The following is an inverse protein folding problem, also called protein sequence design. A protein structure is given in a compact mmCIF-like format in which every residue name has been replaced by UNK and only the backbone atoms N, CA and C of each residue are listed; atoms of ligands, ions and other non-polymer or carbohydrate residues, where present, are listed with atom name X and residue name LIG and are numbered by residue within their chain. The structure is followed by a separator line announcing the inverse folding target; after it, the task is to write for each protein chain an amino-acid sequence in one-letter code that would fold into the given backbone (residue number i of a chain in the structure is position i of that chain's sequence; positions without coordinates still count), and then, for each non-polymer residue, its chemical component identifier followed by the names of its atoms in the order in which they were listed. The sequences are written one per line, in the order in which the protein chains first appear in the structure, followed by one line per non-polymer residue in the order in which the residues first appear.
data_IF_342111619828
#
_entry.id   IF_342111619828
#
_cell.length_a   1.000
_cell.length_b   1.000
_cell.length_c   1.000
_cell.angle_alpha   90.00
_cell.angle_beta   90.00
_cell.angle_gamma   90.00
#
_symmetry.space_group_name_H-M   'P 1'
#
loop_
_entity.id
_entity.type
_entity.pdbx_description
1 polymer ?
#
# COMPACT_ATOMS: atom_id res chain seq x y z
N UNK A 1 -14.95 15.72 1.23
CA UNK A 1 -14.14 14.86 1.42
C UNK A 1 -13.30 15.23 2.72
N UNK A 2 -13.90 14.86 4.20
CA UNK A 2 -13.31 15.00 5.55
C UNK A 2 -12.79 13.57 6.20
N UNK A 3 -13.12 12.56 5.27
CA UNK A 3 -12.22 11.21 5.38
C UNK A 3 -10.71 11.38 5.55
N UNK A 4 -9.89 12.01 4.71
CA UNK A 4 -8.26 12.23 4.85
C UNK A 4 -7.47 13.08 5.42
N UNK A 5 -8.79 13.57 6.49
CA UNK A 5 -7.92 14.75 7.48
C UNK A 5 -7.48 13.71 9.26
N UNK A 6 -8.59 12.27 9.15
CA UNK A 6 -8.15 11.49 10.71
C UNK A 6 -6.52 10.92 10.10
N UNK A 7 -5.75 11.10 11.14
CA UNK A 7 -4.23 10.74 11.66
C UNK A 7 -4.18 9.13 11.03
N UNK A 8 -5.56 8.69 11.52
CA UNK A 8 -5.88 7.50 12.05
C UNK A 8 -5.55 6.66 10.51
N UNK A 9 -6.49 7.26 9.37
CA UNK A 9 -6.76 6.67 8.00
C UNK A 9 -5.60 6.80 6.92
N UNK A 10 -4.45 8.20 7.12
CA UNK A 10 -3.48 8.01 6.54
C UNK A 10 -2.27 7.08 6.64
N UNK A 11 -1.82 6.81 8.10
CA UNK A 11 -1.27 5.91 9.11
C UNK A 11 -1.77 4.99 7.95
N UNK A 12 -2.68 4.15 8.76
CA UNK A 12 -3.80 2.83 8.25
C UNK A 12 -2.69 2.64 6.93
N UNK A 13 -3.52 3.61 5.44
CA UNK A 13 -3.23 3.36 4.07
C UNK A 13 -1.51 3.11 3.92
N UNK A 14 -0.82 3.95 4.59
CA UNK A 14 0.69 3.43 4.80
C UNK A 14 1.25 2.72 4.69
N UNK A 15 0.69 1.76 6.18
CA UNK A 15 1.46 0.45 6.76
C UNK A 15 0.47 -0.23 5.44
N UNK A 16 -0.44 -0.35 4.87
CA UNK A 16 -1.54 -1.21 3.90
C UNK A 16 -0.06 -1.60 3.03
N UNK A 17 0.16 -0.24 2.37
CA UNK A 17 1.14 -0.45 0.85
C UNK A 17 2.68 -0.98 1.57
N UNK A 18 2.98 -0.84 2.58
CA UNK A 18 4.06 -1.72 3.33
C UNK A 18 4.05 -3.28 3.26
N UNK A 19 2.94 -3.22 3.75
CA UNK A 19 2.40 -4.97 3.96
C UNK A 19 2.41 -5.34 2.71
N UNK A 20 1.86 -4.82 1.34
CA UNK A 20 1.56 -5.06 0.65
C UNK A 20 3.13 -5.34 -0.75
N UNK A 21 4.20 -4.11 -0.32
CA UNK A 21 5.43 -4.72 -0.42
C UNK A 21 5.83 -5.58 -0.14
N UNK A 22 6.03 -5.72 1.70
CA UNK A 22 6.33 -7.36 1.74
C UNK A 22 6.30 -8.73 1.56
N UNK A 23 4.64 -8.39 1.30
CA UNK A 23 3.73 -9.71 0.69
C UNK A 23 4.49 -9.80 -0.90
N UNK A 24 4.29 -8.65 -1.56
CA UNK A 24 4.77 -8.90 -2.79
C UNK A 24 6.43 -9.65 -2.94
N UNK A 25 7.49 -8.66 -2.00
CA UNK A 25 9.23 -9.16 -1.90
C UNK A 25 9.01 -10.64 -1.29
N UNK A 26 8.18 -11.39 -0.44
CA UNK A 26 8.09 -12.70 -0.17
C UNK A 26 7.43 -13.54 -1.01
N UNK A 27 6.70 -13.29 -2.14
CA UNK A 27 6.15 -13.63 -3.16
C UNK A 27 7.55 -14.25 -3.65
N UNK A 28 7.87 -12.97 -4.27
CA UNK A 28 9.31 -13.48 -5.06
C UNK A 28 10.03 -14.35 -4.87
N UNK A 29 10.00 -14.30 -3.22
CA UNK A 29 11.02 -15.18 -2.39
C UNK A 29 10.66 -16.49 -2.57
N UNK A 30 9.34 -16.87 -2.18
CA UNK A 30 8.62 -18.12 -1.90
C UNK A 30 7.57 -18.75 -3.21
N UNK A 31 8.55 -18.36 -4.43
CA UNK A 31 7.93 -18.52 -5.64
C UNK A 31 8.39 -19.97 -6.78
N UNK A 32 9.45 -20.35 -5.61
CA UNK A 32 10.16 -21.99 -5.61
C UNK A 32 9.24 -22.96 -5.17
N UNK A 33 8.62 -22.63 -3.97
CA UNK A 33 7.90 -23.15 -2.90
C UNK A 33 6.45 -23.36 -3.01
N UNK A 34 5.63 -22.48 -3.67
CA UNK A 34 4.24 -23.04 -3.88
C UNK A 34 3.71 -22.80 -5.07
N UNK A 35 2.21 -23.44 -5.02
CA UNK A 35 1.92 -23.67 -6.36
C UNK A 35 1.64 -22.01 -7.21
N UNK A 36 1.85 -22.37 -8.60
CA UNK A 36 1.62 -21.24 -9.52
C UNK A 36 0.29 -20.28 -9.34
N UNK A 37 -0.79 -21.21 -9.08
CA UNK A 37 -1.86 -20.56 -8.89
C UNK A 37 -1.85 -19.67 -7.52
N UNK A 38 -1.81 -20.37 -6.40
CA UNK A 38 -1.37 -19.51 -4.88
C UNK A 38 -0.77 -18.11 -4.96
N UNK A 39 0.47 -17.87 -6.04
CA UNK A 39 1.01 -17.82 -5.71
C UNK A 39 1.02 -16.48 -6.62
N UNK A 40 0.40 -16.76 -7.71
CA UNK A 40 -0.44 -15.41 -8.84
C UNK A 40 -1.43 -14.26 -7.91
N UNK A 41 -2.13 -15.42 -7.32
CA UNK A 41 -2.97 -14.85 -6.35
C UNK A 41 -2.41 -13.78 -5.61
N UNK A 42 -1.68 -14.22 -4.31
CA UNK A 42 -1.54 -13.13 -3.27
C UNK A 42 -0.48 -12.30 -3.97
N UNK A 43 -0.01 -12.23 -5.06
CA UNK A 43 0.63 -11.16 -5.91
C UNK A 43 -0.39 -10.41 -6.38
N UNK A 44 -1.35 -10.76 -7.17
CA UNK A 44 -2.71 -9.95 -7.38
C UNK A 44 -3.05 -8.52 -6.30
N UNK A 45 -3.49 -9.30 -5.17
CA UNK A 45 -3.51 -9.00 -4.06
C UNK A 45 -2.68 -8.02 -3.24
N UNK A 46 -1.86 -8.37 -3.23
CA UNK A 46 -0.61 -7.41 -2.75
C UNK A 46 -0.26 -6.30 -3.94
N UNK A 47 -0.36 -6.38 -5.37
CA UNK A 47 -0.41 -5.15 -6.18
C UNK A 47 -1.47 -4.32 -5.96
N UNK A 48 -2.53 -5.14 -5.93
CA UNK A 48 -3.66 -4.00 -5.47
C UNK A 48 -3.72 -3.23 -4.49
N UNK A 49 -2.96 -3.52 -2.78
CA UNK A 49 -2.54 -2.57 -2.25
C UNK A 49 -1.41 -1.77 -2.45
N UNK A 50 -0.92 -1.98 -2.87
CA UNK A 50 0.32 -1.04 -3.37
C UNK A 50 0.18 0.28 -4.41
N UNK A 51 -0.91 -0.28 -5.29
CA UNK A 51 -1.50 0.78 -6.10
C UNK A 51 -2.37 2.03 -5.25
N UNK A 52 -3.31 1.41 -4.33
CA UNK A 52 -4.21 2.14 -3.62
C UNK A 52 -3.09 3.15 -2.76
N UNK A 53 -1.83 2.39 -2.23
CA UNK A 53 -1.34 3.06 -1.20
C UNK A 53 -0.36 4.51 -2.43
N UNK A 54 0.17 3.76 -3.64
CA UNK A 54 0.47 4.59 -4.07
C UNK A 54 -0.27 6.13 -4.88
N UNK A 55 -1.71 5.89 -5.07
CA UNK A 55 -2.27 6.94 -5.83
C UNK A 55 -2.54 7.81 -4.49
N UNK A 56 -2.81 7.50 -2.89
CA UNK A 56 -2.64 8.09 -2.06
C UNK A 56 -1.65 8.99 -1.70
N UNK A 57 -0.30 8.38 -1.49
CA UNK A 57 0.87 9.05 -2.00
C UNK A 57 0.78 10.31 -2.55
N UNK A 58 0.64 9.89 -4.37
CA UNK A 58 0.47 10.92 -5.20
C UNK A 58 -0.54 11.82 -4.48
N UNK A 59 -1.29 11.34 -3.93
CA UNK A 59 -2.16 12.80 -4.03
C UNK A 59 -2.23 13.63 -2.77
N UNK A 60 -1.39 12.82 -2.11
CA UNK A 60 -1.42 13.64 -0.66
C UNK A 60 -0.07 15.07 -1.05
N UNK A 61 0.82 14.40 -2.28
CA UNK A 61 1.85 15.29 -2.49
C UNK A 61 1.48 16.60 -3.37
N UNK A 62 0.57 16.00 -4.62
CA UNK A 62 -0.58 17.25 -4.85
C UNK A 62 -0.58 18.27 -4.39
N UNK A 63 -1.18 17.84 -2.97
CA UNK A 63 -2.02 18.57 -2.13
C UNK A 63 -0.79 19.64 -1.39
N UNK A 64 0.20 18.86 -1.56
CA UNK A 64 1.10 19.77 -0.47
C UNK A 64 1.08 19.09 1.45
N UNK A 65 0.40 17.85 1.56
CA UNK A 65 0.27 17.10 2.65
C UNK A 65 1.47 16.14 2.72
N UNK A 66 1.74 15.57 4.13
CA UNK A 66 2.68 14.63 4.50
C UNK A 66 1.37 13.35 4.54
N UNK A 67 1.77 12.49 3.50
CA UNK A 67 1.38 11.17 3.43
C UNK A 67 0.57 10.52 4.60
N UNK A 68 1.76 10.31 6.06
CA UNK A 68 1.30 9.62 7.03
C UNK A 68 0.60 10.70 8.23
N UNK A 69 0.52 11.75 7.74
CA UNK A 69 -0.36 12.65 8.91
C UNK A 69 -1.44 13.31 8.83
N UNK A 70 -1.22 13.57 6.83
CA UNK A 70 -2.44 14.32 6.53
C UNK A 70 -2.29 15.97 7.02
N UNK A 71 -1.14 16.56 7.42
CA UNK A 71 -0.46 17.70 7.66
C UNK A 71 -0.13 18.21 6.35
N UNK A 72 -0.14 19.79 6.22
CA UNK A 72 0.22 20.43 5.58
C UNK A 72 1.76 20.38 5.47
N UNK A 73 3.05 20.28 4.54
CA UNK A 73 4.35 20.28 4.53
C UNK A 73 4.62 21.59 4.51
#
# INVERSE_FOLDING_TARGET
MKFFEKKGYCSFVMVLYFVGMLCFTMSLFMSRLLPDFWLGFAEGIAIVGIVMGMIHIVFCFVRGRNPFTGKPI
#
